data_IF_163400691904
#
_entry.id   IF_163400691904
#
_cell.length_a   1.000
_cell.length_b   1.000
_cell.length_c   1.000
_cell.angle_alpha   90.00
_cell.angle_beta   90.00
_cell.angle_gamma   90.00
#
_symmetry.space_group_name_H-M   'P 1'
#
loop_
_entity.id
_entity.type
_entity.pdbx_description
1 polymer ?
2 water ?
#
# COMPACT_ATOMS: atom_id res chain seq x y z
N UNK A 35 -13.31 -8.82 -17.01
CA UNK A 35 -12.99 -10.11 -16.42
C UNK A 35 -11.61 -10.17 -15.76
N UNK A 36 -11.57 -9.84 -14.48
CA UNK A 36 -10.45 -10.18 -13.63
C UNK A 36 -10.98 -11.15 -12.58
N UNK A 37 -10.27 -12.24 -12.35
CA UNK A 37 -10.78 -13.28 -11.49
C UNK A 37 -10.54 -12.97 -10.02
N UNK A 38 -11.60 -13.06 -9.22
CA UNK A 38 -11.52 -13.07 -7.75
C UNK A 38 -12.15 -14.31 -7.17
N UNK A 39 -11.50 -14.89 -6.17
CA UNK A 39 -11.96 -16.13 -5.58
C UNK A 39 -13.31 -15.98 -4.90
N UNK A 40 -14.04 -17.10 -4.88
CA UNK A 40 -15.29 -17.20 -4.15
C UNK A 40 -15.08 -18.14 -3.00
N UNK A 41 -16.10 -18.28 -2.15
CA UNK A 41 -16.02 -19.21 -1.04
C UNK A 41 -15.81 -20.65 -1.50
N UNK A 42 -16.48 -21.05 -2.57
CA UNK A 42 -16.34 -22.41 -3.07
C UNK A 42 -14.90 -22.63 -3.57
N UNK A 43 -14.36 -21.64 -4.27
CA UNK A 43 -12.98 -21.71 -4.75
C UNK A 43 -12.03 -21.98 -3.60
N UNK A 44 -12.17 -21.19 -2.54
CA UNK A 44 -11.29 -21.28 -1.38
C UNK A 44 -11.39 -22.64 -0.69
N UNK A 45 -12.56 -23.30 -0.77
CA UNK A 45 -12.65 -24.65 -0.27
C UNK A 45 -11.94 -25.65 -1.20
N UNK A 46 -12.16 -25.47 -2.50
CA UNK A 46 -11.51 -26.27 -3.51
C UNK A 46 -10.02 -26.25 -3.21
N UNK A 47 -9.47 -25.04 -3.13
CA UNK A 47 -8.03 -24.88 -2.91
C UNK A 47 -7.50 -25.62 -1.69
N UNK A 48 -8.18 -25.46 -0.56
CA UNK A 48 -7.79 -26.15 0.65
C UNK A 48 -7.70 -27.67 0.41
N UNK A 49 -8.70 -28.25 -0.23
CA UNK A 49 -8.69 -29.68 -0.51
C UNK A 49 -7.61 -30.04 -1.52
N UNK A 50 -7.37 -29.15 -2.47
CA UNK A 50 -6.32 -29.36 -3.46
C UNK A 50 -5.00 -29.41 -2.75
N UNK A 51 -4.76 -28.41 -1.91
CA UNK A 51 -3.47 -28.24 -1.28
C UNK A 51 -3.23 -29.32 -0.24
N UNK A 52 -4.31 -29.90 0.26
CA UNK A 52 -4.19 -30.83 1.37
C UNK A 52 -3.62 -32.13 0.85
N UNK A 53 -3.78 -32.33 -0.45
CA UNK A 53 -3.28 -33.54 -1.10
C UNK A 53 -1.85 -33.44 -1.59
N UNK A 54 -1.28 -32.24 -1.61
CA UNK A 54 0.11 -32.08 -2.05
C UNK A 54 1.07 -32.82 -1.11
N UNK A 55 2.17 -33.29 -1.66
CA UNK A 55 3.20 -33.87 -0.85
C UNK A 55 4.18 -32.80 -0.45
N UNK A 56 4.59 -32.84 0.81
CA UNK A 56 5.62 -31.92 1.27
C UNK A 56 6.95 -32.64 1.42
N UNK A 57 8.02 -31.98 1.01
CA UNK A 57 9.36 -32.56 1.03
C UNK A 57 9.77 -32.82 2.46
N UNK A 58 9.88 -34.10 2.81
CA UNK A 58 10.21 -34.48 4.17
C UNK A 58 11.66 -34.11 4.57
N UNK A 59 12.53 -33.99 3.57
CA UNK A 59 13.94 -33.69 3.82
C UNK A 59 14.13 -32.22 4.20
N UNK A 60 13.03 -31.52 4.41
CA UNK A 60 13.11 -30.13 4.82
C UNK A 60 12.13 -29.89 5.98
N UNK A 61 12.13 -28.68 6.52
CA UNK A 61 11.10 -28.34 7.50
C UNK A 61 9.82 -27.85 6.80
N UNK A 62 8.99 -28.81 6.39
CA UNK A 62 7.88 -28.53 5.52
C UNK A 62 6.64 -28.05 6.23
N UNK A 63 5.89 -27.18 5.56
CA UNK A 63 4.66 -26.63 6.08
C UNK A 63 3.47 -27.16 5.30
N UNK A 64 2.53 -27.79 5.99
CA UNK A 64 1.31 -28.28 5.33
C UNK A 64 0.31 -27.15 5.12
N UNK A 65 -0.76 -27.45 4.41
CA UNK A 65 -1.75 -26.44 4.18
C UNK A 65 -2.30 -25.95 5.52
N UNK A 66 -2.43 -26.86 6.49
CA UNK A 66 -2.93 -26.47 7.80
C UNK A 66 -1.93 -25.52 8.45
N UNK A 67 -0.66 -25.91 8.48
CA UNK A 67 0.38 -25.00 8.94
C UNK A 67 0.31 -23.64 8.23
N UNK A 68 0.03 -23.64 6.93
CA UNK A 68 -0.01 -22.37 6.22
C UNK A 68 -1.26 -21.58 6.57
N UNK A 69 -2.40 -22.28 6.58
CA UNK A 69 -3.70 -21.69 6.88
C UNK A 69 -3.59 -21.03 8.24
N UNK A 70 -2.65 -21.51 9.03
CA UNK A 70 -2.51 -20.98 10.35
C UNK A 70 -1.62 -19.75 10.35
N UNK A 71 -0.46 -19.82 9.73
CA UNK A 71 0.43 -18.69 9.75
C UNK A 71 -0.22 -17.52 9.00
N UNK A 72 -1.03 -17.83 8.00
CA UNK A 72 -1.62 -16.78 7.18
C UNK A 72 -3.01 -16.30 7.63
N UNK A 73 -3.48 -16.84 8.75
CA UNK A 73 -4.75 -16.41 9.32
C UNK A 73 -4.41 -15.71 10.62
N UNK A 74 -3.20 -15.97 11.11
CA UNK A 74 -2.65 -15.35 12.30
C UNK A 74 -2.97 -13.86 12.29
N UNK A 75 -3.63 -13.42 13.35
CA UNK A 75 -4.08 -12.06 13.49
C UNK A 75 -2.96 -11.01 13.35
N UNK A 76 -1.73 -11.39 13.72
CA UNK A 76 -0.56 -10.51 13.57
C UNK A 76 -0.11 -10.32 12.12
N UNK A 77 -0.50 -11.23 11.23
CA UNK A 77 0.00 -11.18 9.87
C UNK A 77 -0.49 -9.95 9.12
N UNK A 78 -1.79 -9.70 9.16
CA UNK A 78 -2.35 -8.54 8.50
C UNK A 78 -2.03 -7.23 9.24
N UNK A 79 -1.61 -7.37 10.50
CA UNK A 79 -1.18 -6.20 11.26
C UNK A 79 0.24 -5.76 10.86
N UNK A 80 1.06 -6.72 10.43
CA UNK A 80 2.42 -6.43 10.00
C UNK A 80 2.43 -6.16 8.51
N UNK A 81 1.43 -6.67 7.83
CA UNK A 81 1.39 -6.54 6.37
C UNK A 81 0.01 -6.12 5.93
N UNK A 82 -0.37 -4.86 6.23
CA UNK A 82 -1.74 -4.44 5.90
C UNK A 82 -2.17 -4.55 4.44
N UNK A 83 -1.27 -4.70 3.45
CA UNK A 83 -1.74 -4.97 2.08
C UNK A 83 -2.61 -6.22 2.03
N UNK A 84 -2.42 -7.11 2.99
CA UNK A 84 -3.13 -8.37 2.99
C UNK A 84 -4.47 -8.28 3.71
N UNK A 85 -4.86 -7.06 4.07
CA UNK A 85 -6.07 -6.84 4.87
C UNK A 85 -7.25 -7.60 4.33
N UNK A 86 -7.47 -7.46 3.02
CA UNK A 86 -8.56 -8.15 2.34
C UNK A 86 -8.08 -9.25 1.40
N UNK A 87 -7.03 -9.95 1.82
CA UNK A 87 -6.54 -11.09 1.09
C UNK A 87 -6.71 -12.32 1.96
N UNK A 88 -7.27 -13.39 1.41
CA UNK A 88 -7.54 -14.58 2.19
C UNK A 88 -6.30 -15.43 2.45
N UNK A 89 -6.34 -16.24 3.52
CA UNK A 89 -5.25 -17.17 3.85
C UNK A 89 -5.01 -18.18 2.74
N UNK A 90 -6.09 -18.59 2.09
CA UNK A 90 -5.95 -19.51 0.96
C UNK A 90 -5.12 -18.86 -0.14
N UNK A 91 -5.23 -17.55 -0.27
CA UNK A 91 -4.48 -16.84 -1.31
C UNK A 91 -3.02 -16.68 -0.91
N UNK A 92 -2.78 -16.30 0.33
CA UNK A 92 -1.40 -16.25 0.81
C UNK A 92 -0.74 -17.59 0.58
N UNK A 93 -1.43 -18.66 0.96
CA UNK A 93 -0.92 -20.03 0.83
C UNK A 93 -0.59 -20.39 -0.62
N UNK A 94 -1.45 -19.98 -1.54
CA UNK A 94 -1.22 -20.25 -2.94
C UNK A 94 0.06 -19.54 -3.36
N UNK A 95 0.25 -18.29 -2.96
CA UNK A 95 1.49 -17.61 -3.33
C UNK A 95 2.68 -18.35 -2.71
N UNK A 96 2.61 -18.60 -1.41
CA UNK A 96 3.67 -19.30 -0.71
C UNK A 96 4.03 -20.60 -1.43
N UNK A 97 3.03 -21.45 -1.65
CA UNK A 97 3.26 -22.77 -2.24
C UNK A 97 3.84 -22.67 -3.63
N UNK A 98 3.47 -21.63 -4.36
CA UNK A 98 4.01 -21.43 -5.70
C UNK A 98 5.48 -20.96 -5.70
N UNK A 99 5.92 -20.27 -4.65
CA UNK A 99 7.28 -19.75 -4.58
C UNK A 99 8.24 -20.74 -3.94
N UNK A 100 7.69 -21.88 -3.52
CA UNK A 100 8.45 -22.85 -2.77
C UNK A 100 8.94 -23.98 -3.66
N UNK A 101 9.82 -24.79 -3.11
CA UNK A 101 10.42 -25.87 -3.87
C UNK A 101 10.03 -27.19 -3.24
N UNK A 102 9.13 -27.16 -2.24
CA UNK A 102 8.85 -28.31 -1.39
C UNK A 102 7.59 -29.08 -1.67
N UNK A 103 6.75 -28.62 -2.58
CA UNK A 103 5.48 -29.32 -2.83
C UNK A 103 5.45 -29.91 -4.23
N UNK A 104 4.85 -31.09 -4.35
CA UNK A 104 4.58 -31.69 -5.64
C UNK A 104 3.25 -32.43 -5.57
N UNK A 105 2.55 -32.47 -6.70
CA UNK A 105 1.34 -33.27 -6.83
C UNK A 105 1.70 -34.74 -6.66
N UNK A 106 2.94 -35.11 -7.00
CA UNK A 106 3.32 -36.52 -7.04
C UNK A 106 4.47 -36.88 -6.15
N UNK A 107 4.64 -38.20 -5.98
CA UNK A 107 5.72 -38.77 -5.19
C UNK A 107 6.54 -39.59 -6.17
N UNK A 108 7.86 -39.53 -6.04
CA UNK A 108 8.72 -40.40 -6.87
C UNK A 108 9.58 -41.24 -5.94
N UNK A 109 9.19 -42.49 -5.73
CA UNK A 109 9.88 -43.30 -4.73
C UNK A 109 9.86 -42.59 -3.37
N UNK A 110 11.05 -42.35 -2.85
CA UNK A 110 11.08 -41.58 -1.62
C UNK A 110 10.35 -40.25 -1.80
N UNK A 111 10.94 -39.41 -2.64
CA UNK A 111 10.79 -37.97 -2.59
C UNK A 111 9.64 -37.38 -3.39
N UNK A 112 9.37 -36.10 -3.12
CA UNK A 112 8.40 -35.35 -3.89
C UNK A 112 8.79 -35.33 -5.37
N UNK A 113 7.78 -35.31 -6.22
CA UNK A 113 7.97 -35.22 -7.66
C UNK A 113 8.46 -33.87 -8.14
N UNK A 114 7.99 -33.49 -9.32
CA UNK A 114 8.27 -32.18 -9.90
C UNK A 114 7.55 -31.13 -9.05
N UNK A 115 8.24 -30.04 -8.68
CA UNK A 115 7.67 -28.98 -7.84
C UNK A 115 6.41 -28.36 -8.45
N UNK A 116 5.47 -27.99 -7.59
CA UNK A 116 4.19 -27.45 -8.01
C UNK A 116 4.29 -26.31 -9.05
N UNK A 117 5.14 -25.32 -8.79
CA UNK A 117 5.18 -24.16 -9.65
C UNK A 117 5.60 -24.56 -11.05
N UNK A 118 6.47 -25.56 -11.14
CA UNK A 118 6.90 -25.99 -12.46
C UNK A 118 5.84 -26.76 -13.21
N UNK A 119 5.12 -27.64 -12.53
CA UNK A 119 4.07 -28.41 -13.18
C UNK A 119 3.00 -27.45 -13.67
N UNK A 120 2.68 -26.44 -12.86
CA UNK A 120 1.64 -25.46 -13.19
C UNK A 120 2.07 -24.56 -14.33
N UNK A 121 3.23 -23.95 -14.18
CA UNK A 121 3.78 -23.08 -15.21
C UNK A 121 3.86 -23.81 -16.54
N UNK A 122 4.45 -25.01 -16.51
CA UNK A 122 4.55 -25.81 -17.71
C UNK A 122 3.19 -26.12 -18.33
N UNK A 123 2.24 -26.50 -17.49
CA UNK A 123 0.86 -26.73 -17.92
C UNK A 123 0.29 -25.50 -18.64
N UNK A 124 0.37 -24.34 -18.00
CA UNK A 124 -0.12 -23.12 -18.64
C UNK A 124 0.56 -22.83 -19.98
N UNK A 125 1.87 -23.07 -20.09
CA UNK A 125 2.57 -22.77 -21.34
C UNK A 125 2.20 -23.77 -22.45
N UNK A 126 1.88 -25.00 -22.10
CA UNK A 126 1.55 -26.03 -23.10
C UNK A 126 0.09 -26.06 -23.48
N UNK A 127 -0.76 -25.64 -22.55
CA UNK A 127 -2.19 -25.75 -22.71
C UNK A 127 -2.69 -25.16 -24.03
N UNK A 128 -3.44 -25.96 -24.79
CA UNK A 128 -4.07 -25.50 -26.04
C UNK A 128 -5.59 -25.77 -26.07
N UNK A 129 -6.32 -25.20 -25.12
CA UNK A 129 -7.78 -25.31 -25.07
C UNK A 129 -8.48 -23.99 -24.69
N UNK A 130 -7.71 -23.08 -24.09
CA UNK A 130 -8.17 -21.75 -23.69
C UNK A 130 -7.39 -20.67 -24.44
N UNK A 131 -7.85 -19.44 -24.28
CA UNK A 131 -7.06 -18.27 -24.67
C UNK A 131 -5.86 -18.15 -23.73
N UNK A 132 -5.96 -18.83 -22.59
CA UNK A 132 -4.95 -18.74 -21.55
C UNK A 132 -5.17 -17.53 -20.67
N UNK A 133 -6.18 -16.73 -21.02
CA UNK A 133 -6.51 -15.51 -20.29
C UNK A 133 -7.53 -15.71 -19.16
N UNK A 134 -7.70 -14.69 -18.31
CA UNK A 134 -8.55 -14.78 -17.12
C UNK A 134 -10.03 -14.79 -17.47
N UNK A 135 -10.36 -14.49 -18.73
CA UNK A 135 -11.74 -14.63 -19.19
C UNK A 135 -12.14 -16.11 -19.20
N UNK A 136 -11.15 -17.00 -19.27
CA UNK A 136 -11.41 -18.43 -19.41
C UNK A 136 -10.73 -19.31 -18.33
N UNK A 137 -10.53 -18.79 -17.11
CA UNK A 137 -9.83 -19.57 -16.07
C UNK A 137 -10.63 -20.78 -15.56
N UNK A 138 -11.92 -20.82 -15.85
CA UNK A 138 -12.74 -21.95 -15.42
C UNK A 138 -12.85 -23.05 -16.47
N UNK A 139 -11.92 -23.02 -17.44
CA UNK A 139 -11.86 -24.05 -18.47
C UNK A 139 -10.49 -24.72 -18.48
N UNK A 140 -9.86 -24.78 -17.31
CA UNK A 140 -8.57 -25.47 -17.18
C UNK A 140 -8.75 -26.88 -16.57
N UNK A 141 -7.66 -27.66 -16.60
CA UNK A 141 -7.59 -29.01 -16.01
C UNK A 141 -8.02 -29.05 -14.54
N UNK A 142 -9.02 -29.87 -14.24
CA UNK A 142 -9.60 -29.98 -12.91
C UNK A 142 -8.55 -30.14 -11.82
N UNK A 143 -7.43 -30.75 -12.17
CA UNK A 143 -6.42 -31.05 -11.18
C UNK A 143 -5.73 -29.78 -10.68
N UNK A 144 -5.30 -28.92 -11.59
CA UNK A 144 -4.52 -27.77 -11.17
C UNK A 144 -5.32 -26.47 -10.98
N UNK A 145 -6.51 -26.39 -11.57
CA UNK A 145 -7.24 -25.13 -11.61
C UNK A 145 -7.51 -24.54 -10.23
N UNK A 146 -7.79 -25.37 -9.22
CA UNK A 146 -8.00 -24.76 -7.91
C UNK A 146 -6.83 -23.85 -7.51
N UNK A 147 -5.61 -24.22 -7.91
CA UNK A 147 -4.44 -23.41 -7.58
C UNK A 147 -4.24 -22.27 -8.58
N UNK A 148 -4.50 -22.54 -9.85
CA UNK A 148 -4.30 -21.49 -10.83
C UNK A 148 -5.22 -20.33 -10.46
N UNK A 149 -6.45 -20.68 -10.11
CA UNK A 149 -7.45 -19.68 -9.82
C UNK A 149 -7.08 -18.95 -8.54
N UNK A 150 -6.66 -19.71 -7.52
CA UNK A 150 -6.36 -19.07 -6.25
C UNK A 150 -5.22 -18.09 -6.41
N UNK A 151 -4.18 -18.48 -7.15
CA UNK A 151 -3.01 -17.61 -7.35
C UNK A 151 -3.41 -16.35 -8.12
N UNK A 152 -4.20 -16.54 -9.18
CA UNK A 152 -4.69 -15.39 -9.93
C UNK A 152 -5.42 -14.44 -9.01
N UNK A 153 -6.36 -14.95 -8.22
CA UNK A 153 -7.10 -14.10 -7.30
C UNK A 153 -6.14 -13.37 -6.36
N UNK A 154 -5.16 -14.09 -5.83
CA UNK A 154 -4.22 -13.48 -4.90
C UNK A 154 -3.59 -12.27 -5.53
N UNK A 155 -3.04 -12.45 -6.72
CA UNK A 155 -2.35 -11.36 -7.38
C UNK A 155 -3.33 -10.22 -7.65
N UNK A 156 -4.58 -10.54 -7.97
CA UNK A 156 -5.56 -9.50 -8.24
C UNK A 156 -5.86 -8.67 -6.98
N UNK A 157 -6.20 -9.34 -5.87
CA UNK A 157 -6.39 -8.70 -4.56
C UNK A 157 -5.22 -7.77 -4.24
N UNK A 158 -4.00 -8.25 -4.44
CA UNK A 158 -2.82 -7.45 -4.08
C UNK A 158 -2.56 -6.29 -5.05
N UNK A 159 -2.65 -6.54 -6.35
CA UNK A 159 -2.49 -5.44 -7.28
C UNK A 159 -3.59 -4.38 -7.02
N UNK A 160 -4.75 -4.80 -6.53
CA UNK A 160 -5.82 -3.84 -6.28
C UNK A 160 -5.46 -2.81 -5.25
N UNK A 161 -4.69 -3.22 -4.25
CA UNK A 161 -4.39 -2.32 -3.15
C UNK A 161 -3.00 -1.71 -3.26
N UNK A 162 -2.10 -2.39 -3.96
CA UNK A 162 -0.68 -2.05 -3.87
C UNK A 162 0.10 -2.44 -5.12
N UNK A 163 -0.51 -2.24 -6.28
CA UNK A 163 0.16 -2.51 -7.53
C UNK A 163 1.62 -2.01 -7.55
N UNK A 164 2.46 -2.69 -8.29
CA UNK A 164 3.85 -2.27 -8.40
C UNK A 164 4.04 -1.77 -9.81
N UNK A 165 4.77 -0.66 -9.91
CA UNK A 165 5.19 -0.14 -11.19
C UNK A 165 6.65 0.21 -11.02
N UNK A 166 7.46 -0.02 -12.05
CA UNK A 166 8.89 0.16 -11.91
C UNK A 166 9.70 -0.93 -12.57
N UNK A 167 10.99 -0.95 -12.27
CA UNK A 167 11.91 -1.87 -12.92
C UNK A 167 12.17 -3.09 -12.06
N UNK A 168 12.08 -4.26 -12.69
CA UNK A 168 12.40 -5.51 -12.04
C UNK A 168 13.27 -6.26 -13.02
N UNK A 169 13.83 -7.38 -12.57
CA UNK A 169 14.82 -8.13 -13.33
C UNK A 169 14.52 -9.63 -13.32
N UNK A 170 15.04 -10.32 -14.34
CA UNK A 170 14.86 -11.76 -14.54
C UNK A 170 16.17 -12.29 -15.06
N UNK A 171 16.59 -13.43 -14.56
CA UNK A 171 17.76 -14.09 -15.09
C UNK A 171 17.34 -15.43 -15.63
N UNK A 172 17.78 -15.72 -16.85
CA UNK A 172 17.48 -16.97 -17.53
C UNK A 172 18.81 -17.59 -17.99
N UNK A 173 18.87 -18.92 -18.09
CA UNK A 173 20.01 -19.62 -18.70
C UNK A 173 19.56 -20.35 -19.98
N UNK A 174 20.18 -20.04 -21.11
CA UNK A 174 19.69 -20.54 -22.38
C UNK A 174 20.70 -20.72 -23.50
N UNK A 175 20.30 -21.58 -24.45
CA UNK A 175 20.85 -21.80 -25.79
C UNK A 175 21.23 -20.60 -26.63
N UNK A 176 22.00 -20.87 -27.68
CA UNK A 176 22.06 -19.93 -28.81
C UNK A 176 20.72 -19.89 -29.53
N UNK A 177 20.04 -21.05 -29.58
CA UNK A 177 18.70 -21.09 -30.15
C UNK A 177 17.74 -20.13 -29.40
N UNK A 178 17.66 -20.29 -28.07
CA UNK A 178 16.88 -19.35 -27.27
C UNK A 178 17.29 -17.89 -27.49
N UNK A 179 18.59 -17.62 -27.39
CA UNK A 179 19.09 -16.27 -27.62
C UNK A 179 18.64 -15.72 -28.97
N UNK A 180 18.85 -16.51 -30.02
CA UNK A 180 18.45 -16.16 -31.37
C UNK A 180 16.96 -15.78 -31.47
N UNK A 181 16.11 -16.53 -30.77
CA UNK A 181 14.70 -16.25 -30.82
C UNK A 181 14.40 -14.85 -30.31
N UNK A 182 15.04 -14.49 -29.20
CA UNK A 182 14.77 -13.20 -28.60
C UNK A 182 15.22 -12.08 -29.50
N UNK A 183 16.43 -12.20 -30.03
CA UNK A 183 16.92 -11.18 -30.96
C UNK A 183 15.96 -11.12 -32.13
N UNK A 184 15.49 -12.29 -32.57
CA UNK A 184 14.50 -12.30 -33.64
C UNK A 184 13.20 -11.56 -33.30
N UNK A 185 12.65 -11.84 -32.12
CA UNK A 185 11.44 -11.18 -31.68
C UNK A 185 11.64 -9.67 -31.70
N UNK A 186 12.77 -9.26 -31.15
CA UNK A 186 13.19 -7.87 -31.13
C UNK A 186 13.25 -7.25 -32.53
N UNK A 187 14.00 -7.91 -33.40
CA UNK A 187 14.22 -7.43 -34.76
C UNK A 187 12.92 -7.26 -35.54
N UNK A 188 11.90 -8.06 -35.22
CA UNK A 188 10.67 -8.05 -36.01
C UNK A 188 9.49 -7.48 -35.25
N UNK A 189 9.73 -6.98 -34.04
CA UNK A 189 8.70 -6.30 -33.28
C UNK A 189 7.66 -7.22 -32.65
N UNK A 190 7.96 -8.52 -32.64
CA UNK A 190 7.07 -9.46 -31.98
C UNK A 190 7.09 -9.30 -30.48
N UNK A 191 5.91 -9.42 -29.87
CA UNK A 191 5.81 -9.36 -28.42
C UNK A 191 6.40 -10.58 -27.71
N UNK A 192 7.06 -10.36 -26.59
CA UNK A 192 7.38 -11.45 -25.72
C UNK A 192 6.17 -11.70 -24.84
N UNK A 193 5.65 -12.92 -24.93
CA UNK A 193 4.45 -13.28 -24.20
C UNK A 193 4.71 -14.49 -23.30
N UNK A 194 4.40 -14.34 -22.01
CA UNK A 194 4.57 -15.44 -21.05
C UNK A 194 3.22 -15.97 -20.54
N UNK A 195 2.83 -17.17 -20.98
CA UNK A 195 1.53 -17.72 -20.60
C UNK A 195 1.45 -18.06 -19.12
N UNK A 196 2.59 -18.35 -18.50
CA UNK A 196 2.58 -18.70 -17.08
C UNK A 196 2.71 -17.46 -16.21
N UNK A 197 2.86 -17.67 -14.90
CA UNK A 197 3.04 -16.58 -13.94
C UNK A 197 4.48 -16.13 -13.94
N UNK A 198 4.81 -14.98 -14.53
CA UNK A 198 6.20 -14.53 -14.53
C UNK A 198 6.68 -14.08 -13.17
N UNK A 199 7.89 -14.50 -12.85
CA UNK A 199 8.47 -14.20 -11.55
C UNK A 199 9.68 -13.33 -11.78
N UNK A 200 9.78 -12.25 -11.04
CA UNK A 200 10.84 -11.28 -11.29
C UNK A 200 11.36 -10.76 -9.95
N UNK A 201 12.49 -10.06 -9.97
CA UNK A 201 13.02 -9.54 -8.72
C UNK A 201 13.39 -8.07 -8.84
N UNK A 202 13.16 -7.32 -7.78
CA UNK A 202 13.57 -5.91 -7.74
C UNK A 202 15.09 -5.73 -7.68
N UNK A 203 15.79 -6.75 -7.19
CA UNK A 203 17.22 -6.65 -6.94
C UNK A 203 18.05 -7.22 -8.10
N UNK A 204 18.76 -6.34 -8.80
CA UNK A 204 19.63 -6.75 -9.89
C UNK A 204 20.47 -7.97 -9.54
N UNK A 205 21.09 -7.97 -8.36
CA UNK A 205 21.95 -9.09 -8.01
C UNK A 205 21.23 -10.43 -8.00
N UNK A 206 19.95 -10.40 -7.63
CA UNK A 206 19.19 -11.64 -7.45
C UNK A 206 18.87 -12.36 -8.78
N UNK A 207 18.92 -11.64 -9.89
CA UNK A 207 18.67 -12.26 -11.18
C UNK A 207 19.85 -13.13 -11.56
N UNK A 208 20.98 -12.87 -10.90
CA UNK A 208 22.20 -13.65 -11.10
C UNK A 208 22.66 -13.76 -12.54
N UNK A 209 22.74 -12.63 -13.23
CA UNK A 209 23.08 -12.60 -14.64
C UNK A 209 24.16 -11.60 -14.92
N UNK A 210 24.05 -10.44 -14.29
CA UNK A 210 24.82 -9.27 -14.71
C UNK A 210 26.31 -9.35 -14.45
N UNK A 211 26.70 -9.78 -13.28
CA UNK A 211 28.13 -9.86 -13.02
C UNK A 211 28.68 -11.17 -13.56
N UNK A 212 29.81 -11.09 -14.27
CA UNK A 212 30.46 -12.38 -14.47
C UNK A 212 30.90 -12.79 -13.07
N UNK A 213 31.03 -14.08 -12.81
CA UNK A 213 30.70 -15.10 -13.78
C UNK A 213 29.54 -15.88 -13.22
N UNK A 214 28.37 -15.28 -13.30
CA UNK A 214 27.15 -15.86 -12.76
C UNK A 214 26.55 -16.87 -13.74
N UNK A 215 25.71 -17.78 -13.21
CA UNK A 215 25.08 -18.89 -13.96
C UNK A 215 24.22 -18.44 -15.16
N UNK A 216 23.34 -17.47 -14.98
CA UNK A 216 22.45 -17.04 -16.05
C UNK A 216 23.17 -16.21 -17.10
N UNK A 217 22.87 -16.46 -18.37
CA UNK A 217 23.49 -15.73 -19.47
C UNK A 217 22.50 -14.83 -20.21
N UNK A 218 21.22 -14.96 -19.91
CA UNK A 218 20.21 -14.05 -20.47
C UNK A 218 19.56 -13.19 -19.38
N UNK A 219 19.73 -11.88 -19.47
CA UNK A 219 19.12 -10.99 -18.49
C UNK A 219 17.94 -10.25 -19.09
N UNK A 220 16.89 -10.09 -18.29
CA UNK A 220 15.74 -9.31 -18.70
C UNK A 220 15.59 -8.11 -17.79
N UNK A 221 15.59 -6.92 -18.37
CA UNK A 221 15.33 -5.74 -17.60
C UNK A 221 13.97 -5.25 -17.97
N UNK A 222 13.03 -5.44 -17.05
CA UNK A 222 11.61 -5.24 -17.34
C UNK A 222 11.09 -4.04 -16.57
N UNK A 223 10.40 -3.16 -17.26
CA UNK A 223 9.70 -2.10 -16.57
C UNK A 223 8.21 -2.39 -16.63
N UNK A 224 7.58 -2.41 -15.46
CA UNK A 224 6.22 -2.87 -15.33
C UNK A 224 5.32 -1.68 -15.09
N UNK A 225 4.17 -1.70 -15.74
CA UNK A 225 3.12 -0.77 -15.39
C UNK A 225 2.35 -1.32 -14.20
N UNK A 226 2.22 -2.65 -14.13
CA UNK A 226 1.40 -3.25 -13.10
C UNK A 226 1.82 -4.70 -12.75
N UNK A 227 2.13 -4.93 -11.49
CA UNK A 227 2.53 -6.25 -11.03
C UNK A 227 2.31 -6.47 -9.54
N UNK A 228 2.51 -7.69 -9.08
CA UNK A 228 2.16 -8.01 -7.71
C UNK A 228 3.36 -8.21 -6.82
N UNK A 229 3.43 -7.43 -5.76
CA UNK A 229 4.50 -7.60 -4.79
C UNK A 229 4.01 -8.63 -3.77
N UNK A 230 4.53 -9.84 -3.89
CA UNK A 230 4.14 -10.97 -3.08
C UNK A 230 5.20 -11.30 -2.02
N UNK A 231 6.17 -10.41 -1.85
CA UNK A 231 7.22 -10.67 -0.91
C UNK A 231 6.69 -11.02 0.49
N UNK A 232 5.51 -10.51 0.84
CA UNK A 232 4.92 -10.82 2.13
C UNK A 232 4.51 -12.27 2.32
N UNK A 233 4.07 -12.89 1.23
CA UNK A 233 3.60 -14.27 1.24
C UNK A 233 4.63 -15.25 0.75
N UNK A 234 5.69 -14.74 0.14
CA UNK A 234 6.71 -15.59 -0.46
C UNK A 234 7.48 -16.40 0.58
N UNK A 235 7.89 -17.60 0.20
CA UNK A 235 8.67 -18.44 1.10
C UNK A 235 10.01 -17.78 1.36
N UNK A 236 10.44 -17.01 0.36
CA UNK A 236 11.67 -16.22 0.43
C UNK A 236 11.40 -14.74 0.12
N UNK A 237 10.88 -14.01 1.12
CA UNK A 237 10.65 -12.57 1.04
C UNK A 237 11.89 -11.79 0.60
N UNK A 238 13.06 -12.14 1.16
CA UNK A 238 14.35 -11.53 0.82
C UNK A 238 14.64 -11.55 -0.69
N UNK A 239 14.01 -12.47 -1.41
CA UNK A 239 14.16 -12.50 -2.88
C UNK A 239 13.45 -11.28 -3.49
N UNK A 240 12.63 -10.59 -2.70
CA UNK A 240 11.97 -9.34 -3.10
C UNK A 240 11.26 -9.42 -4.44
N UNK A 241 10.48 -10.48 -4.65
CA UNK A 241 9.87 -10.72 -5.95
C UNK A 241 8.54 -10.00 -6.26
N UNK A 242 8.38 -9.69 -7.54
CA UNK A 242 7.16 -9.18 -8.12
C UNK A 242 6.68 -10.26 -9.09
N UNK A 243 5.41 -10.64 -9.04
CA UNK A 243 4.86 -11.72 -9.87
C UNK A 243 3.82 -11.13 -10.82
N UNK A 244 3.75 -11.62 -12.06
CA UNK A 244 2.76 -11.13 -13.02
C UNK A 244 1.63 -12.11 -13.22
N UNK A 245 0.43 -11.63 -13.55
CA UNK A 245 -0.69 -12.52 -13.88
C UNK A 245 -0.42 -13.33 -15.15
N UNK A 246 -1.09 -14.47 -15.32
CA UNK A 246 -1.02 -15.24 -16.57
C UNK A 246 -1.07 -14.34 -17.81
N UNK A 247 -0.42 -14.77 -18.90
CA UNK A 247 -0.50 -14.06 -20.18
C UNK A 247 -0.02 -12.61 -20.15
N UNK A 248 1.07 -12.37 -19.43
CA UNK A 248 1.71 -11.06 -19.48
C UNK A 248 2.42 -10.87 -20.81
N UNK A 249 2.39 -9.64 -21.30
CA UNK A 249 2.82 -9.34 -22.65
C UNK A 249 3.83 -8.21 -22.64
N UNK A 250 4.93 -8.35 -23.40
CA UNK A 250 5.98 -7.32 -23.42
C UNK A 250 6.51 -6.93 -24.81
N UNK A 251 6.84 -5.66 -24.94
CA UNK A 251 7.58 -5.16 -26.09
C UNK A 251 9.06 -5.21 -25.75
N UNK A 252 9.87 -5.79 -26.62
CA UNK A 252 11.31 -5.71 -26.38
C UNK A 252 11.85 -4.41 -26.94
N UNK A 253 12.13 -3.44 -26.06
CA UNK A 253 12.65 -2.13 -26.49
C UNK A 253 14.10 -2.19 -27.02
N UNK A 254 14.99 -2.87 -26.30
CA UNK A 254 16.40 -2.92 -26.67
C UNK A 254 16.94 -4.33 -26.47
N UNK A 255 18.03 -4.67 -27.15
CA UNK A 255 18.62 -6.01 -27.04
C UNK A 255 20.08 -5.93 -27.44
N UNK A 256 20.95 -6.26 -26.52
CA UNK A 256 22.35 -6.07 -26.71
C UNK A 256 23.20 -7.05 -25.94
N UNK A 257 24.46 -7.12 -26.27
CA UNK A 257 25.37 -8.00 -25.59
C UNK A 257 25.93 -7.37 -24.37
N UNK A 258 26.50 -8.20 -23.51
CA UNK A 258 27.19 -7.82 -22.32
C UNK A 258 28.50 -8.56 -22.35
N UNK A 259 28.98 -9.02 -21.25
CA UNK A 259 30.22 -9.76 -21.27
C UNK A 259 30.05 -11.05 -22.04
N UNK A 260 30.98 -11.99 -21.98
CA UNK A 260 30.73 -13.34 -22.45
C UNK A 260 30.17 -13.07 -23.86
N UNK A 261 29.08 -13.73 -24.31
CA UNK A 261 28.35 -14.79 -23.63
C UNK A 261 26.99 -14.39 -23.10
N UNK A 262 26.89 -13.15 -22.63
CA UNK A 262 25.70 -12.71 -21.95
C UNK A 262 24.92 -11.70 -22.79
N UNK A 263 23.60 -11.70 -22.61
CA UNK A 263 22.76 -10.79 -23.37
C UNK A 263 21.73 -10.11 -22.49
N UNK A 264 21.37 -8.91 -22.87
CA UNK A 264 20.43 -8.15 -22.09
C UNK A 264 19.29 -7.75 -22.99
N UNK A 265 18.07 -8.13 -22.62
CA UNK A 265 16.89 -7.63 -23.32
C UNK A 265 16.10 -6.72 -22.41
N UNK A 266 15.81 -5.53 -22.91
CA UNK A 266 15.02 -4.58 -22.15
C UNK A 266 13.59 -4.76 -22.56
N UNK A 267 12.75 -5.06 -21.57
CA UNK A 267 11.34 -5.33 -21.80
C UNK A 267 10.43 -4.22 -21.29
N UNK A 268 9.29 -4.06 -21.93
CA UNK A 268 8.31 -3.07 -21.49
C UNK A 268 6.91 -3.70 -21.44
N UNK A 269 6.28 -3.68 -20.27
CA UNK A 269 4.97 -4.29 -20.11
C UNK A 269 3.88 -3.53 -20.86
N UNK A 270 2.98 -4.30 -21.48
CA UNK A 270 1.81 -3.77 -22.15
C UNK A 270 0.58 -3.84 -21.24
N UNK B 35 -15.14 10.67 27.47
CA UNK B 35 -14.89 12.11 27.58
C UNK B 35 -14.68 12.79 26.22
N UNK B 36 -15.78 13.07 25.52
CA UNK B 36 -15.68 13.62 24.18
C UNK B 36 -16.44 14.92 24.03
N UNK B 37 -15.76 15.89 23.42
CA UNK B 37 -16.25 17.25 23.30
C UNK B 37 -17.06 17.44 22.00
N UNK B 38 -18.27 17.97 22.15
CA UNK B 38 -19.02 18.52 21.03
C UNK B 38 -19.22 20.03 21.22
N UNK B 39 -19.26 20.76 20.12
CA UNK B 39 -19.28 22.20 20.19
C UNK B 39 -20.64 22.64 20.70
N UNK B 40 -20.65 23.69 21.51
CA UNK B 40 -21.90 24.33 21.91
C UNK B 40 -22.05 25.57 21.05
N UNK B 41 -23.21 26.22 21.15
CA UNK B 41 -23.45 27.41 20.37
C UNK B 41 -22.45 28.53 20.64
N UNK B 42 -22.03 28.68 21.89
CA UNK B 42 -21.06 29.72 22.25
C UNK B 42 -19.71 29.43 21.60
N UNK B 43 -19.35 28.15 21.53
CA UNK B 43 -18.12 27.72 20.86
C UNK B 43 -18.14 28.14 19.40
N UNK B 44 -19.25 27.90 18.72
CA UNK B 44 -19.35 28.25 17.31
C UNK B 44 -19.25 29.77 17.03
N UNK B 45 -19.75 30.59 17.97
CA UNK B 45 -19.56 32.04 17.89
C UNK B 45 -18.09 32.42 18.13
N UNK B 46 -17.51 31.90 19.22
CA UNK B 46 -16.09 32.06 19.49
C UNK B 46 -15.31 31.71 18.22
N UNK B 47 -15.64 30.55 17.65
CA UNK B 47 -14.93 30.14 16.44
C UNK B 47 -15.06 31.13 15.26
N UNK B 48 -16.27 31.59 14.97
CA UNK B 48 -16.46 32.53 13.87
C UNK B 48 -15.58 33.78 14.05
N UNK B 49 -15.54 34.30 15.28
CA UNK B 49 -14.71 35.48 15.56
C UNK B 49 -13.23 35.16 15.53
N UNK B 50 -12.85 33.97 15.98
CA UNK B 50 -11.47 33.57 15.86
C UNK B 50 -11.08 33.53 14.39
N UNK B 51 -11.89 32.88 13.56
CA UNK B 51 -11.55 32.70 12.14
C UNK B 51 -11.60 34.00 11.35
N UNK B 52 -12.44 34.93 11.80
CA UNK B 52 -12.60 36.18 11.10
C UNK B 52 -11.34 37.03 11.24
N UNK B 53 -10.54 36.76 12.26
CA UNK B 53 -9.27 37.48 12.44
C UNK B 53 -8.09 36.88 11.69
N UNK B 54 -8.22 35.67 11.16
CA UNK B 54 -7.11 35.04 10.40
C UNK B 54 -6.73 35.87 9.18
N UNK B 55 -5.47 35.78 8.77
CA UNK B 55 -5.05 36.44 7.54
C UNK B 55 -5.11 35.41 6.43
N UNK B 56 -5.67 35.80 5.29
CA UNK B 56 -5.72 34.91 4.15
C UNK B 56 -4.67 35.33 3.16
N UNK B 57 -3.99 34.33 2.60
CA UNK B 57 -2.90 34.54 1.67
C UNK B 57 -3.36 35.32 0.46
N UNK B 58 -2.79 36.52 0.31
CA UNK B 58 -3.15 37.44 -0.77
C UNK B 58 -2.82 36.91 -2.17
N UNK B 59 -1.71 36.18 -2.26
CA UNK B 59 -1.14 35.73 -3.54
C UNK B 59 -1.90 34.57 -4.17
N UNK B 60 -3.12 34.32 -3.70
CA UNK B 60 -3.91 33.20 -4.20
C UNK B 60 -5.40 33.47 -4.08
N UNK B 61 -6.25 32.51 -4.43
CA UNK B 61 -7.68 32.73 -4.23
C UNK B 61 -8.21 32.21 -2.90
N UNK B 62 -8.28 33.12 -1.94
CA UNK B 62 -8.53 32.75 -0.57
C UNK B 62 -9.92 33.04 -0.08
N UNK B 63 -10.49 32.05 0.58
CA UNK B 63 -11.81 32.17 1.16
C UNK B 63 -11.74 32.65 2.59
N UNK B 64 -12.61 33.60 2.94
CA UNK B 64 -12.67 34.07 4.31
C UNK B 64 -13.64 33.18 5.08
N UNK B 65 -13.77 33.42 6.38
CA UNK B 65 -14.70 32.60 7.13
C UNK B 65 -16.12 32.77 6.60
N UNK B 66 -16.40 33.94 6.03
CA UNK B 66 -17.73 34.21 5.52
C UNK B 66 -17.98 33.32 4.33
N UNK B 67 -17.10 33.41 3.34
CA UNK B 67 -17.17 32.51 2.19
C UNK B 67 -17.31 31.04 2.57
N UNK B 68 -16.61 30.62 3.62
CA UNK B 68 -16.64 29.22 4.00
C UNK B 68 -17.96 28.89 4.69
N UNK B 69 -18.55 29.89 5.36
CA UNK B 69 -19.84 29.69 6.02
C UNK B 69 -20.94 29.59 4.95
N UNK B 70 -20.74 30.27 3.82
CA UNK B 70 -21.65 30.11 2.69
C UNK B 70 -21.52 28.73 2.09
N UNK B 71 -20.27 28.40 1.77
CA UNK B 71 -19.87 27.15 1.16
C UNK B 71 -20.48 25.95 1.89
N UNK B 72 -20.42 25.97 3.21
CA UNK B 72 -20.72 24.79 3.97
C UNK B 72 -22.12 24.79 4.56
N UNK B 73 -22.85 25.88 4.32
CA UNK B 73 -24.23 26.01 4.75
C UNK B 73 -25.15 25.84 3.57
N UNK B 74 -24.53 25.68 2.40
CA UNK B 74 -25.20 25.40 1.14
C UNK B 74 -26.06 24.13 1.16
N UNK B 75 -27.33 24.29 0.78
CA UNK B 75 -28.29 23.18 0.65
C UNK B 75 -27.69 21.94 -0.03
N UNK B 76 -27.05 22.10 -1.19
CA UNK B 76 -26.51 20.96 -1.94
C UNK B 76 -25.45 20.20 -1.13
N UNK B 77 -24.59 20.94 -0.43
CA UNK B 77 -23.46 20.32 0.25
C UNK B 77 -23.84 19.13 1.13
N UNK B 78 -24.77 19.31 2.05
CA UNK B 78 -25.15 18.19 2.92
C UNK B 78 -25.92 17.15 2.14
N UNK B 79 -26.34 17.52 0.94
CA UNK B 79 -27.01 16.56 0.07
C UNK B 79 -25.98 15.55 -0.47
N UNK B 80 -24.86 16.05 -0.98
CA UNK B 80 -23.79 15.19 -1.44
C UNK B 80 -23.12 14.45 -0.30
N UNK B 81 -23.16 15.03 0.89
CA UNK B 81 -22.39 14.47 2.00
C UNK B 81 -23.25 14.26 3.23
N UNK B 82 -24.10 13.24 3.17
CA UNK B 82 -25.02 12.96 4.28
C UNK B 82 -24.27 12.86 5.60
N UNK B 83 -22.97 12.60 5.57
CA UNK B 83 -22.19 12.49 6.81
C UNK B 83 -22.40 13.75 7.65
N UNK B 84 -22.56 14.86 6.97
CA UNK B 84 -22.53 16.16 7.61
C UNK B 84 -23.90 16.63 8.05
N UNK B 85 -24.87 15.72 8.08
CA UNK B 85 -26.23 16.10 8.48
C UNK B 85 -26.20 16.86 9.80
N UNK B 86 -25.48 16.31 10.79
CA UNK B 86 -25.41 16.92 12.11
C UNK B 86 -24.12 17.70 12.38
N UNK B 87 -23.47 18.15 11.30
CA UNK B 87 -22.22 18.89 11.41
C UNK B 87 -22.44 20.33 10.99
N UNK B 88 -22.02 21.28 11.82
CA UNK B 88 -22.18 22.71 11.55
C UNK B 88 -21.22 23.19 10.48
N UNK B 89 -21.59 24.25 9.77
CA UNK B 89 -20.66 24.96 8.89
C UNK B 89 -19.35 25.34 9.61
N UNK B 90 -19.45 25.76 10.86
CA UNK B 90 -18.28 26.20 11.61
C UNK B 90 -17.30 25.04 11.70
N UNK B 91 -17.85 23.85 11.92
CA UNK B 91 -17.05 22.63 11.94
C UNK B 91 -16.38 22.36 10.59
N UNK B 92 -17.17 22.29 9.53
CA UNK B 92 -16.59 22.09 8.21
C UNK B 92 -15.51 23.13 8.01
N UNK B 93 -15.75 24.33 8.54
CA UNK B 93 -14.81 25.41 8.32
C UNK B 93 -13.47 25.17 9.01
N UNK B 94 -13.52 24.71 10.25
CA UNK B 94 -12.31 24.38 10.99
C UNK B 94 -11.51 23.27 10.28
N UNK B 95 -12.17 22.25 9.79
CA UNK B 95 -11.46 21.23 9.02
C UNK B 95 -10.78 21.88 7.85
N UNK B 96 -11.55 22.63 7.06
CA UNK B 96 -11.03 23.22 5.83
C UNK B 96 -9.81 24.05 6.19
N UNK B 97 -9.98 24.99 7.09
CA UNK B 97 -8.91 25.88 7.54
C UNK B 97 -7.68 25.11 8.02
N UNK B 98 -7.88 23.98 8.70
CA UNK B 98 -6.75 23.18 9.13
C UNK B 98 -6.02 22.53 7.95
N UNK B 99 -6.76 22.10 6.94
CA UNK B 99 -6.13 21.42 5.82
C UNK B 99 -5.46 22.36 4.83
N UNK B 100 -5.49 23.66 5.12
CA UNK B 100 -5.06 24.64 4.13
C UNK B 100 -3.74 25.32 4.46
N UNK B 101 -3.15 25.94 3.45
CA UNK B 101 -1.87 26.58 3.61
C UNK B 101 -2.00 28.08 3.60
N UNK B 102 -3.22 28.61 3.50
CA UNK B 102 -3.43 30.02 3.19
C UNK B 102 -3.67 30.88 4.40
N UNK B 103 -3.81 30.26 5.57
CA UNK B 103 -4.24 31.00 6.76
C UNK B 103 -3.18 31.15 7.83
N UNK B 104 -3.09 32.33 8.40
CA UNK B 104 -2.14 32.53 9.46
C UNK B 104 -2.62 33.53 10.48
N UNK B 105 -2.21 33.34 11.71
CA UNK B 105 -2.57 34.24 12.76
C UNK B 105 -1.79 35.53 12.56
N UNK B 106 -0.70 35.47 11.82
CA UNK B 106 0.16 36.66 11.71
C UNK B 106 0.47 37.06 10.30
N UNK B 107 1.01 38.27 10.20
CA UNK B 107 1.52 38.81 8.96
C UNK B 107 3.01 39.00 9.11
N UNK B 108 3.75 38.54 8.11
CA UNK B 108 5.17 38.83 8.05
C UNK B 108 5.39 39.70 6.82
N UNK B 109 5.58 41.00 7.06
CA UNK B 109 5.66 41.97 5.99
C UNK B 109 4.45 41.75 5.13
N UNK B 110 4.70 41.51 3.86
CA UNK B 110 3.58 41.35 2.97
C UNK B 110 2.63 40.29 3.51
N UNK B 111 3.18 39.09 3.64
CA UNK B 111 2.41 37.87 3.53
C UNK B 111 2.00 37.24 4.86
N UNK B 112 1.38 36.07 4.72
CA UNK B 112 0.94 35.33 5.88
C UNK B 112 2.16 34.80 6.60
N UNK B 113 2.05 34.69 7.92
CA UNK B 113 3.05 34.04 8.73
C UNK B 113 2.96 32.53 8.65
N UNK B 114 3.39 31.87 9.73
CA UNK B 114 3.31 30.42 9.79
C UNK B 114 1.85 30.02 9.61
N UNK B 115 1.59 28.96 8.81
CA UNK B 115 0.21 28.56 8.54
C UNK B 115 -0.46 28.02 9.79
N UNK B 116 -1.77 28.20 9.88
CA UNK B 116 -2.55 27.85 11.06
C UNK B 116 -2.29 26.43 11.52
N UNK B 117 -2.35 25.46 10.62
CA UNK B 117 -2.27 24.08 11.07
C UNK B 117 -0.97 23.90 11.82
N UNK B 118 0.09 24.55 11.33
CA UNK B 118 1.40 24.39 11.91
C UNK B 118 1.54 25.02 13.28
N UNK B 119 0.97 26.22 13.43
CA UNK B 119 1.02 26.89 14.71
C UNK B 119 0.26 26.04 15.71
N UNK B 120 -0.90 25.54 15.29
CA UNK B 120 -1.76 24.75 16.13
C UNK B 120 -1.10 23.44 16.47
N UNK B 121 -0.69 22.69 15.45
CA UNK B 121 -0.04 21.42 15.69
C UNK B 121 1.17 21.53 16.61
N UNK B 122 1.97 22.56 16.41
CA UNK B 122 3.16 22.69 17.21
C UNK B 122 2.78 23.00 18.64
N UNK B 123 1.78 23.87 18.80
CA UNK B 123 1.35 24.28 20.10
C UNK B 123 0.90 23.04 20.85
N UNK B 124 0.19 22.16 20.16
CA UNK B 124 -0.31 20.97 20.83
C UNK B 124 0.81 19.99 21.23
N UNK B 125 1.86 19.90 20.41
CA UNK B 125 2.95 18.99 20.74
C UNK B 125 3.77 19.57 21.87
N UNK B 126 3.98 20.88 21.88
CA UNK B 126 4.84 21.50 22.89
C UNK B 126 4.17 21.68 24.23
N UNK B 127 2.85 21.65 24.25
CA UNK B 127 2.12 21.88 25.48
C UNK B 127 2.39 20.80 26.53
N UNK B 128 2.83 21.27 27.69
CA UNK B 128 3.21 20.42 28.84
C UNK B 128 2.46 20.81 30.11
N UNK B 129 1.22 21.26 29.92
CA UNK B 129 0.34 21.63 31.02
C UNK B 129 -0.90 20.73 31.05
N UNK B 130 -1.34 20.32 29.86
CA UNK B 130 -2.45 19.38 29.71
C UNK B 130 -1.99 17.96 29.47
N UNK B 131 -2.88 17.01 29.72
CA UNK B 131 -2.64 15.59 29.44
C UNK B 131 -2.77 15.32 27.95
N UNK B 132 -3.12 16.37 27.21
CA UNK B 132 -3.30 16.28 25.77
C UNK B 132 -4.70 15.88 25.32
N UNK B 133 -5.41 15.15 26.18
CA UNK B 133 -6.70 14.54 25.82
C UNK B 133 -7.93 15.45 26.05
N UNK B 134 -9.00 15.18 25.30
CA UNK B 134 -10.20 16.02 25.32
C UNK B 134 -10.83 16.21 26.71
N UNK B 135 -10.53 15.30 27.63
CA UNK B 135 -11.13 15.31 28.97
C UNK B 135 -11.11 16.69 29.64
N UNK B 140 -6.51 24.84 27.15
CA UNK B 140 -5.61 25.27 26.08
C UNK B 140 -5.50 26.82 25.99
N UNK B 141 -4.70 27.29 25.03
CA UNK B 141 -4.38 28.73 24.86
C UNK B 141 -5.54 29.54 24.32
N UNK B 142 -5.93 30.59 25.04
CA UNK B 142 -7.12 31.32 24.68
C UNK B 142 -7.07 31.85 23.24
N UNK B 143 -5.87 31.95 22.70
CA UNK B 143 -5.73 32.40 21.32
C UNK B 143 -6.19 31.30 20.36
N UNK B 144 -5.83 30.06 20.64
CA UNK B 144 -6.07 28.97 19.71
C UNK B 144 -7.18 28.00 20.12
N UNK B 145 -7.62 28.06 21.37
CA UNK B 145 -8.60 27.09 21.84
C UNK B 145 -9.87 27.04 20.96
N UNK B 146 -10.30 28.19 20.43
CA UNK B 146 -11.51 28.08 19.63
C UNK B 146 -11.30 27.17 18.40
N UNK B 147 -10.17 27.31 17.71
CA UNK B 147 -9.93 26.43 16.59
C UNK B 147 -9.85 24.97 17.02
N UNK B 148 -8.99 24.71 18.01
CA UNK B 148 -8.79 23.35 18.47
C UNK B 148 -10.11 22.69 18.87
N UNK B 149 -11.01 23.45 19.51
CA UNK B 149 -12.25 22.85 19.97
C UNK B 149 -13.21 22.57 18.80
N UNK B 150 -13.29 23.52 17.87
CA UNK B 150 -14.18 23.35 16.75
C UNK B 150 -13.75 22.11 16.00
N UNK B 151 -12.45 22.01 15.75
CA UNK B 151 -11.86 20.89 15.02
C UNK B 151 -12.13 19.55 15.70
N UNK B 152 -11.91 19.50 17.02
CA UNK B 152 -12.16 18.27 17.77
C UNK B 152 -13.62 17.89 17.65
N UNK B 153 -14.49 18.87 17.82
CA UNK B 153 -15.91 18.60 17.70
C UNK B 153 -16.21 18.00 16.34
N UNK B 154 -15.66 18.61 15.30
CA UNK B 154 -15.93 18.22 13.93
C UNK B 154 -15.61 16.75 13.69
N UNK B 155 -14.45 16.31 14.15
CA UNK B 155 -14.03 14.94 13.89
C UNK B 155 -14.89 14.01 14.70
N UNK B 156 -15.28 14.43 15.90
CA UNK B 156 -16.20 13.63 16.70
C UNK B 156 -17.56 13.41 16.01
N UNK B 157 -18.20 14.49 15.58
CA UNK B 157 -19.48 14.33 14.92
C UNK B 157 -19.34 13.40 13.71
N UNK B 158 -18.22 13.51 13.00
CA UNK B 158 -18.04 12.67 11.82
C UNK B 158 -17.82 11.22 12.20
N UNK B 159 -16.95 10.97 13.18
CA UNK B 159 -16.66 9.60 13.56
C UNK B 159 -17.92 8.93 14.17
N UNK B 160 -18.78 9.74 14.79
CA UNK B 160 -20.07 9.27 15.26
C UNK B 160 -20.94 8.64 14.17
N UNK B 161 -20.96 9.25 13.01
CA UNK B 161 -21.87 8.79 11.98
C UNK B 161 -21.14 7.87 11.01
N UNK B 162 -19.92 8.22 10.63
CA UNK B 162 -19.18 7.44 9.64
C UNK B 162 -17.69 7.28 9.99
N UNK B 163 -17.39 6.71 11.14
CA UNK B 163 -15.99 6.46 11.47
C UNK B 163 -15.36 5.62 10.38
N UNK B 164 -14.11 5.96 10.02
CA UNK B 164 -13.36 5.21 9.03
C UNK B 164 -12.49 4.15 9.72
N UNK B 165 -12.41 2.98 9.11
CA UNK B 165 -11.47 1.95 9.53
C UNK B 165 -10.80 1.44 8.27
N UNK B 166 -9.53 1.10 8.35
CA UNK B 166 -8.81 0.64 7.19
C UNK B 166 -7.38 1.09 7.17
N UNK B 167 -6.78 1.03 5.99
CA UNK B 167 -5.37 1.38 5.86
C UNK B 167 -5.23 2.79 5.31
N UNK B 168 -4.24 3.52 5.80
CA UNK B 168 -3.91 4.85 5.31
C UNK B 168 -2.40 5.01 5.35
N UNK B 169 -1.90 6.09 4.79
CA UNK B 169 -0.47 6.25 4.62
C UNK B 169 -0.02 7.65 5.00
N UNK B 170 1.29 7.79 5.18
CA UNK B 170 1.91 9.03 5.60
C UNK B 170 3.33 9.03 5.14
N UNK B 171 3.76 10.11 4.52
CA UNK B 171 5.16 10.27 4.15
C UNK B 171 5.81 11.39 4.95
N UNK B 172 6.97 11.11 5.50
CA UNK B 172 7.68 12.06 6.33
C UNK B 172 9.08 12.22 5.74
N UNK B 173 9.75 13.33 6.07
CA UNK B 173 11.13 13.51 5.66
C UNK B 173 11.96 13.77 6.91
N UNK B 174 12.89 12.87 7.24
CA UNK B 174 13.65 13.02 8.48
C UNK B 174 15.05 12.44 8.59
N UNK B 175 15.84 13.06 9.47
CA UNK B 175 17.13 12.60 10.04
C UNK B 175 17.37 11.11 10.10
N UNK B 176 18.65 10.73 10.15
CA UNK B 176 19.00 9.41 10.67
C UNK B 176 18.56 9.33 12.12
N UNK B 177 18.53 10.47 12.80
CA UNK B 177 18.15 10.49 14.21
C UNK B 177 16.67 10.18 14.38
N UNK B 178 15.85 10.76 13.50
CA UNK B 178 14.42 10.49 13.53
C UNK B 178 14.15 9.03 13.16
N UNK B 179 14.79 8.57 12.10
CA UNK B 179 14.72 7.17 11.74
C UNK B 179 15.12 6.25 12.90
N UNK B 180 16.21 6.57 13.57
CA UNK B 180 16.68 5.76 14.68
C UNK B 180 15.65 5.74 15.82
N UNK B 181 15.06 6.88 16.13
CA UNK B 181 14.03 6.89 17.18
C UNK B 181 12.85 5.95 16.86
N UNK B 182 12.50 5.85 15.59
CA UNK B 182 11.37 5.03 15.21
C UNK B 182 11.67 3.54 15.36
N UNK B 183 12.84 3.11 14.93
CA UNK B 183 13.24 1.72 15.09
C UNK B 183 13.32 1.39 16.59
N UNK B 184 13.69 2.38 17.40
CA UNK B 184 13.88 2.13 18.82
C UNK B 184 12.53 1.93 19.51
N UNK B 185 11.54 2.71 19.08
CA UNK B 185 10.18 2.53 19.54
C UNK B 185 9.75 1.09 19.22
N UNK B 186 10.01 0.67 17.98
CA UNK B 186 9.70 -0.69 17.54
C UNK B 186 10.39 -1.74 18.41
N UNK B 187 11.71 -1.59 18.58
CA UNK B 187 12.48 -2.58 19.31
C UNK B 187 12.04 -2.72 20.76
N UNK B 188 11.53 -1.65 21.33
CA UNK B 188 11.21 -1.66 22.76
C UNK B 188 9.70 -1.74 23.11
N UNK B 189 8.84 -1.85 22.11
CA UNK B 189 7.39 -1.76 22.35
C UNK B 189 6.92 -0.38 22.82
N UNK B 190 7.70 0.66 22.56
CA UNK B 190 7.23 2.01 22.83
C UNK B 190 6.09 2.42 21.90
N UNK B 191 5.09 3.10 22.44
CA UNK B 191 3.98 3.54 21.60
C UNK B 191 4.40 4.75 20.79
N UNK B 192 3.84 4.88 19.59
CA UNK B 192 4.02 6.09 18.80
C UNK B 192 2.82 6.98 19.06
N UNK B 193 3.07 8.16 19.62
CA UNK B 193 2.02 9.04 20.09
C UNK B 193 2.07 10.42 19.45
N UNK B 194 0.98 10.83 18.80
CA UNK B 194 0.94 12.15 18.16
C UNK B 194 -0.03 13.08 18.88
N UNK B 195 0.49 14.05 19.64
CA UNK B 195 -0.34 14.93 20.46
C UNK B 195 -1.22 15.85 19.63
N UNK B 196 -0.81 16.13 18.38
CA UNK B 196 -1.58 16.99 17.47
C UNK B 196 -2.55 16.17 16.62
N UNK B 197 -3.23 16.82 15.67
CA UNK B 197 -4.14 16.15 14.73
C UNK B 197 -3.40 15.50 13.59
N UNK B 198 -3.39 14.17 13.52
CA UNK B 198 -2.63 13.49 12.47
C UNK B 198 -3.41 13.45 11.14
N UNK B 199 -2.76 13.88 10.06
CA UNK B 199 -3.36 13.76 8.73
C UNK B 199 -2.74 12.59 7.99
N UNK B 200 -3.55 11.88 7.21
CA UNK B 200 -3.09 10.70 6.53
C UNK B 200 -3.93 10.63 5.27
N UNK B 201 -3.50 9.84 4.30
CA UNK B 201 -4.22 9.70 3.05
C UNK B 201 -4.60 8.23 2.77
N UNK B 202 -5.73 8.03 2.11
CA UNK B 202 -6.12 6.69 1.69
C UNK B 202 -5.30 6.23 0.51
N UNK B 203 -4.67 7.20 -0.16
CA UNK B 203 -3.96 6.96 -1.43
C UNK B 203 -2.43 6.86 -1.31
N UNK B 204 -1.88 5.67 -1.51
CA UNK B 204 -0.42 5.44 -1.41
C UNK B 204 0.42 6.51 -2.07
N UNK B 205 0.03 6.88 -3.28
CA UNK B 205 0.82 7.83 -4.07
C UNK B 205 0.91 9.19 -3.38
N UNK B 206 -0.18 9.61 -2.75
CA UNK B 206 -0.26 10.92 -2.10
C UNK B 206 0.66 11.04 -0.88
N UNK B 207 1.15 9.90 -0.39
CA UNK B 207 2.13 9.92 0.69
C UNK B 207 3.49 10.32 0.17
N UNK B 208 3.68 10.17 -1.14
CA UNK B 208 4.93 10.54 -1.80
C UNK B 208 6.20 10.00 -1.14
N UNK B 209 6.24 8.69 -0.91
CA UNK B 209 7.38 8.07 -0.25
C UNK B 209 7.85 6.86 -0.99
N UNK B 210 6.89 6.09 -1.52
CA UNK B 210 7.15 4.74 -1.99
C UNK B 210 7.88 4.64 -3.33
N UNK B 211 7.38 5.34 -4.33
CA UNK B 211 7.99 5.28 -5.66
C UNK B 211 9.18 6.22 -5.72
N UNK B 212 10.32 5.74 -6.25
CA UNK B 212 11.45 6.64 -6.43
C UNK B 212 11.17 7.59 -7.60
N UNK B 213 11.73 8.80 -7.56
CA UNK B 213 12.46 9.29 -6.41
C UNK B 213 11.63 10.36 -5.72
N UNK B 214 10.80 9.93 -4.78
CA UNK B 214 9.89 10.82 -4.09
C UNK B 214 10.63 11.48 -2.95
N UNK B 215 10.16 12.68 -2.55
CA UNK B 215 10.78 13.54 -1.53
C UNK B 215 10.93 12.83 -0.18
N UNK B 216 9.82 12.36 0.39
CA UNK B 216 9.84 11.77 1.72
C UNK B 216 10.67 10.51 1.76
N UNK B 217 11.28 10.22 2.91
CA UNK B 217 12.10 9.02 3.02
C UNK B 217 11.63 8.07 4.11
N UNK B 218 10.61 8.48 4.84
CA UNK B 218 10.01 7.62 5.85
C UNK B 218 8.52 7.44 5.54
N UNK B 219 8.11 6.18 5.41
CA UNK B 219 6.72 5.88 5.09
C UNK B 219 6.02 5.28 6.30
N UNK B 220 4.85 5.80 6.61
CA UNK B 220 3.99 5.19 7.60
C UNK B 220 2.83 4.52 6.89
N UNK B 221 2.64 3.25 7.16
CA UNK B 221 1.50 2.53 6.62
C UNK B 221 0.68 2.15 7.83
N UNK B 222 -0.48 2.78 7.98
CA UNK B 222 -1.22 2.74 9.23
C UNK B 222 -2.56 2.02 9.11
N UNK B 223 -2.83 1.09 10.01
CA UNK B 223 -4.16 0.49 10.08
C UNK B 223 -4.92 1.16 11.20
N UNK B 224 -6.05 1.77 10.84
CA UNK B 224 -6.89 2.52 11.77
C UNK B 224 -8.09 1.72 12.16
N UNK B 225 -8.58 1.99 13.37
CA UNK B 225 -9.84 1.46 13.87
C UNK B 225 -10.92 2.55 13.87
N UNK B 226 -10.55 3.76 14.28
CA UNK B 226 -11.49 4.88 14.28
C UNK B 226 -10.77 6.13 13.73
N UNK B 227 -11.13 6.55 12.53
CA UNK B 227 -10.63 7.81 12.03
C UNK B 227 -11.75 8.59 11.39
N UNK B 228 -11.50 9.86 11.12
CA UNK B 228 -12.52 10.71 10.49
C UNK B 228 -12.20 10.98 9.02
N UNK B 229 -13.15 10.68 8.14
CA UNK B 229 -13.03 11.07 6.73
C UNK B 229 -13.42 12.54 6.55
N UNK B 230 -12.42 13.40 6.40
CA UNK B 230 -12.67 14.81 6.32
C UNK B 230 -12.57 15.27 4.88
N UNK B 231 -12.51 14.33 3.95
CA UNK B 231 -12.23 14.70 2.56
C UNK B 231 -13.21 15.72 1.99
N UNK B 232 -14.48 15.59 2.34
CA UNK B 232 -15.50 16.48 1.81
C UNK B 232 -15.34 17.93 2.26
N UNK B 233 -14.59 18.12 3.34
CA UNK B 233 -14.39 19.44 3.93
C UNK B 233 -13.01 20.00 3.67
N UNK B 234 -12.11 19.15 3.19
CA UNK B 234 -10.70 19.50 3.04
C UNK B 234 -10.55 20.52 1.91
N UNK B 235 -9.49 21.28 1.94
CA UNK B 235 -9.20 22.15 0.81
C UNK B 235 -8.79 21.28 -0.38
N UNK B 236 -8.41 20.03 -0.10
CA UNK B 236 -8.06 19.05 -1.14
C UNK B 236 -8.79 17.71 -0.93
N UNK B 237 -10.03 17.62 -1.44
CA UNK B 237 -10.87 16.42 -1.33
C UNK B 237 -10.29 15.25 -2.11
N UNK B 238 -9.47 15.54 -3.11
CA UNK B 238 -8.91 14.49 -3.96
C UNK B 238 -7.77 13.76 -3.23
N UNK B 239 -7.26 14.37 -2.17
CA UNK B 239 -6.19 13.78 -1.39
C UNK B 239 -6.75 12.74 -0.43
N UNK B 240 -8.08 12.66 -0.36
CA UNK B 240 -8.79 11.60 0.36
C UNK B 240 -8.30 11.43 1.80
N UNK B 241 -8.14 12.53 2.52
CA UNK B 241 -7.55 12.43 3.84
C UNK B 241 -8.46 11.85 4.93
N UNK B 242 -7.83 11.13 5.86
CA UNK B 242 -8.44 10.72 7.09
C UNK B 242 -7.65 11.47 8.16
N UNK B 243 -8.35 12.08 9.12
CA UNK B 243 -7.68 12.85 10.19
C UNK B 243 -8.00 12.19 11.54
N UNK B 244 -7.04 12.21 12.48
CA UNK B 244 -7.28 11.65 13.81
C UNK B 244 -7.46 12.72 14.90
N UNK B 245 -8.26 12.43 15.93
CA UNK B 245 -8.35 13.33 17.09
C UNK B 245 -6.99 13.51 17.74
N UNK B 246 -6.84 14.56 18.54
CA UNK B 246 -5.63 14.78 19.34
C UNK B 246 -5.25 13.50 20.10
N UNK B 247 -3.96 13.34 20.37
CA UNK B 247 -3.40 12.22 21.16
C UNK B 247 -3.77 10.83 20.63
N UNK B 248 -3.46 10.58 19.37
CA UNK B 248 -3.63 9.24 18.86
C UNK B 248 -2.40 8.42 19.23
N UNK B 249 -2.59 7.11 19.41
CA UNK B 249 -1.49 6.27 19.84
C UNK B 249 -1.40 5.06 18.94
N UNK B 250 -0.18 4.57 18.73
CA UNK B 250 0.04 3.43 17.88
C UNK B 250 1.09 2.48 18.43
N UNK B 251 0.91 1.22 18.09
CA UNK B 251 1.94 0.21 18.27
C UNK B 251 2.65 0.16 16.93
N UNK B 252 3.99 0.18 16.92
CA UNK B 252 4.69 -0.03 15.66
C UNK B 252 4.86 -1.52 15.42
N UNK B 253 4.02 -2.08 14.55
CA UNK B 253 3.91 -3.52 14.35
C UNK B 253 5.07 -4.08 13.55
N UNK B 254 5.71 -3.23 12.75
CA UNK B 254 6.74 -3.72 11.84
C UNK B 254 7.60 -2.57 11.33
N UNK B 255 8.92 -2.76 11.30
CA UNK B 255 9.86 -1.73 10.82
C UNK B 255 10.97 -2.32 9.96
N UNK B 256 11.14 -1.76 8.76
CA UNK B 256 11.98 -2.40 7.75
C UNK B 256 12.53 -1.37 6.73
N UNK B 257 13.68 -1.67 6.15
CA UNK B 257 14.24 -0.81 5.13
C UNK B 257 13.44 -0.91 3.83
N UNK B 258 13.67 0.02 2.91
CA UNK B 258 12.87 0.08 1.70
C UNK B 258 13.71 0.06 0.43
N UNK B 259 14.50 1.10 0.24
CA UNK B 259 15.21 1.33 -1.01
C UNK B 259 15.85 2.68 -0.78
N UNK B 260 16.87 3.02 -1.55
CA UNK B 260 17.64 4.18 -1.15
C UNK B 260 17.82 4.04 0.34
N UNK B 261 17.69 5.17 1.02
CA UNK B 261 17.70 5.18 2.46
C UNK B 261 16.30 5.55 2.90
N UNK B 262 15.34 4.73 2.48
CA UNK B 262 13.95 4.90 2.85
C UNK B 262 13.56 3.77 3.78
N UNK B 263 12.64 4.04 4.70
CA UNK B 263 12.20 3.04 5.67
C UNK B 263 10.68 3.03 5.79
N UNK B 264 10.11 1.84 5.93
CA UNK B 264 8.68 1.64 6.13
C UNK B 264 8.41 1.35 7.59
N UNK B 265 7.48 2.08 8.19
CA UNK B 265 7.02 1.78 9.54
C UNK B 265 5.54 1.45 9.51
N UNK B 266 5.18 0.26 9.97
CA UNK B 266 3.81 -0.15 9.95
C UNK B 266 3.16 0.16 11.29
N UNK B 267 2.05 0.90 11.26
CA UNK B 267 1.42 1.31 12.50
C UNK B 267 0.02 0.71 12.69
N UNK B 268 -0.36 0.58 13.95
CA UNK B 268 -1.64 0.04 14.35
C UNK B 268 -2.20 1.02 15.36
N UNK B 269 -3.39 1.55 15.09
CA UNK B 269 -3.99 2.48 16.00
C UNK B 269 -4.47 1.74 17.25
N UNK B 270 -4.15 2.27 18.42
CA UNK B 270 -4.60 1.67 19.67
C UNK B 270 -6.08 1.92 19.95
#
# INVERSE_FOLDING_TARGET
GPLGSHMNINRQLPVSGSERLLTPDVGVSRQACSERHYSTGQDRHDFYRFAARLHVDAQCFGLSIDDLMDKFSDKHFRAEHPEYRDVYPEECSAIYMHTAQDYSSHLVRGEIGTPLYREVNNYLRLQHENSGREAEIDNHDEKLSPHIKMLSSALNRLMDVAAFRGTVYRGIRGDLDTIARLYHLFDTGGRYVEPAFMSTTRIKDSAQVFEPGTPNNIAFQISLKRGADISGSSQAPSEEEIMLPMMSEFVIEHASALSEGKHLFVLSQI
GPLGSHMNINRQLPVSGSERLLTPDVGVSRQACSERHYSTGQDRHDFYRFAARLHVDAQCFGLSIDDLMDKFSDKHFRAEHPEYRDVYPEECSAIYMHTAQDYSSHLVRGEIGTPLYREVNNYLRLQHENSGREAEIDNHDEKLSPHIKMLSSALNRLMDVAAFRGTVYRGIRGDLDTIARLYHLFDTGGRYVEPAFMSTTRIKDSAQVFEPGTPNNIAFQISLKRGADISGSSQAPSEEEIMLPMMSEFVIEHASALSEGKHLFVLSQI
#
